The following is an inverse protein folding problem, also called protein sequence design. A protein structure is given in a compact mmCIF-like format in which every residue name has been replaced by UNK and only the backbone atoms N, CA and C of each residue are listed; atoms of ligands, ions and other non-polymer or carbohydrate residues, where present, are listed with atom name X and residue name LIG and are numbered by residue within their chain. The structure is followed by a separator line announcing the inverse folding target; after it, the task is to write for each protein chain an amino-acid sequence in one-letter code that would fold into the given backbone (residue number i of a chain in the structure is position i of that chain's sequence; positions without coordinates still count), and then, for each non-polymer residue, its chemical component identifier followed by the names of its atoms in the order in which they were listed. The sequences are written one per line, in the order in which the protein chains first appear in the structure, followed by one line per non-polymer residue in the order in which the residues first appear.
data_IF_581442992700
#
_entry.id   IF_581442992700
#
_cell.length_a   1.000
_cell.length_b   1.000
_cell.length_c   1.000
_cell.angle_alpha   90.00
_cell.angle_beta   90.00
_cell.angle_gamma   90.00
#
_symmetry.space_group_name_H-M   'P 1'
#
loop_
_entity.id
_entity.type
_entity.pdbx_description
1 polymer ?
#
# COMPACT_ATOMS: atom_id res chain seq x y z
N UNK A 1 16.55 24.62 -18.52
CA UNK A 1 15.62 24.18 -17.23
C UNK A 1 14.15 24.22 -17.68
N UNK A 2 13.63 24.94 -17.76
CA UNK A 2 12.01 25.34 -18.33
C UNK A 2 11.23 24.67 -18.80
N UNK A 3 12.71 23.98 -20.02
CA UNK A 3 11.67 23.08 -21.38
C UNK A 3 12.01 21.44 -20.47
N UNK A 4 12.67 21.19 -19.44
CA UNK A 4 12.28 20.21 -18.66
C UNK A 4 11.29 19.80 -18.15
N UNK A 5 11.27 20.86 -17.36
CA UNK A 5 9.81 21.04 -16.11
C UNK A 5 8.54 20.62 -16.78
N UNK A 6 8.38 21.40 -18.29
CA UNK A 6 7.52 21.20 -18.99
C UNK A 6 7.11 19.87 -19.53
N UNK A 7 7.91 19.58 -19.98
CA UNK A 7 8.34 18.23 -20.47
C UNK A 7 7.90 17.13 -19.07
N UNK A 8 7.94 16.85 -18.39
CA UNK A 8 7.66 16.28 -17.02
C UNK A 8 6.42 16.75 -16.61
N UNK A 9 5.91 17.72 -16.75
CA UNK A 9 4.40 18.22 -16.39
C UNK A 9 3.27 17.43 -17.41
N UNK A 10 4.19 16.97 -18.98
CA UNK A 10 3.20 16.79 -19.86
C UNK A 10 3.53 15.47 -19.74
N UNK A 11 4.58 14.69 -19.32
CA UNK A 11 4.58 13.37 -18.90
C UNK A 11 3.61 12.77 -18.26
N UNK A 12 3.68 13.72 -16.33
CA UNK A 12 2.62 13.41 -15.78
C UNK A 12 1.31 13.36 -16.27
N UNK A 13 0.86 13.77 -17.00
CA UNK A 13 -0.59 14.09 -17.36
C UNK A 13 -0.81 13.04 -17.99
N UNK A 14 -0.24 12.88 -18.99
CA UNK A 14 -0.52 11.48 -20.22
C UNK A 14 -0.40 10.18 -18.80
N UNK A 15 0.86 10.21 -18.03
CA UNK A 15 0.95 8.70 -17.20
C UNK A 15 -0.42 8.69 -16.06
N UNK A 16 -0.74 9.65 -15.62
CA UNK A 16 -2.19 9.72 -14.91
C UNK A 16 -3.10 9.61 -15.91
N UNK A 17 -3.47 10.05 -17.13
CA UNK A 17 -4.99 9.74 -17.99
C UNK A 17 -4.83 8.29 -18.11
N UNK A 18 -3.69 7.30 -18.63
CA UNK A 18 -3.45 6.41 -18.72
C UNK A 18 -3.56 5.13 -17.36
N UNK A 19 -3.04 5.65 -16.11
CA UNK A 19 -3.71 4.89 -15.17
C UNK A 19 -4.92 4.13 -15.08
N UNK A 20 -4.55 3.25 -14.64
CA UNK A 20 -6.32 2.55 -14.29
C UNK A 20 -6.04 2.18 -12.51
N UNK A 21 -7.05 2.70 -12.47
CA UNK A 21 -7.53 2.59 -11.32
C UNK A 21 -7.83 0.96 -10.70
N UNK A 22 -7.66 0.67 -9.78
CA UNK A 22 -7.61 -0.82 -9.31
C UNK A 22 -8.87 -0.86 -8.07
N UNK A 23 -9.62 -1.10 -8.24
CA UNK A 23 -11.20 -1.54 -7.75
C UNK A 23 -11.27 -3.03 -7.09
N UNK A 24 -11.90 -4.17 -7.77
CA UNK A 24 -12.03 -5.21 -7.20
C UNK A 24 -10.63 -6.14 -6.81
N UNK A 25 -11.65 -6.92 -5.81
CA UNK A 25 -10.46 -8.02 -5.09
C UNK A 25 -9.93 -8.29 -5.57
N UNK A 26 -10.37 -9.31 -6.54
CA UNK A 26 -9.71 -10.07 -7.66
C UNK A 26 -8.48 -9.14 -8.18
N UNK A 27 -8.78 -7.99 -9.01
CA UNK A 27 -7.42 -7.12 -9.37
C UNK A 27 -6.21 -7.03 -8.04
N UNK A 28 -6.82 -6.63 -7.05
CA UNK A 28 -5.71 -6.59 -5.56
C UNK A 28 -5.02 -7.53 -5.35
N UNK A 29 -5.89 -8.79 -5.33
CA UNK A 29 -5.18 -10.69 -5.07
C UNK A 29 -3.83 -10.38 -6.29
N UNK A 30 -4.42 -10.08 -7.54
CA UNK A 30 -3.49 -10.25 -8.53
C UNK A 30 -2.40 -9.73 -8.33
N UNK A 31 -1.85 -7.77 -8.11
CA UNK A 31 -1.01 -7.11 -8.48
C UNK A 31 -0.33 -7.34 -6.94
N UNK A 32 -0.75 -7.73 -6.02
CA UNK A 32 -0.55 -8.48 -4.54
C UNK A 32 0.18 -9.48 -5.15
N UNK A 33 -0.01 -10.39 -5.49
CA UNK A 33 0.38 -12.08 -5.76
C UNK A 33 1.89 -11.51 -6.69
N UNK A 34 1.42 -11.10 -7.62
CA UNK A 34 2.60 -10.28 -8.79
C UNK A 34 3.73 -9.82 -7.93
N UNK A 35 3.67 -8.58 -7.16
CA UNK A 35 4.54 -8.23 -6.49
C UNK A 35 5.08 -8.99 -5.44
N UNK A 36 4.81 -9.82 -5.17
CA UNK A 36 5.12 -10.66 -4.02
C UNK A 36 5.78 -11.49 -4.58
N UNK A 37 5.56 -12.27 -5.77
CA UNK A 37 5.59 -13.30 -6.35
C UNK A 37 5.26 -14.55 -5.83
N UNK A 38 4.36 -14.29 -4.72
CA UNK A 38 3.56 -15.52 -4.15
C UNK A 38 1.75 -15.50 -4.08
N UNK A 39 1.03 -15.93 -4.62
CA UNK A 39 -0.29 -16.35 -4.52
C UNK A 39 -0.83 -16.33 -3.29
N UNK A 40 -0.77 -17.13 -2.41
CA UNK A 40 -0.98 -17.46 -1.25
C UNK A 40 -0.75 -15.85 -0.43
N UNK A 41 0.28 -14.88 -0.34
CA UNK A 41 0.46 -13.59 0.22
C UNK A 41 -0.91 -12.55 -0.45
N UNK A 42 -0.60 -12.47 -1.75
CA UNK A 42 -1.41 -11.96 -2.56
C UNK A 42 -3.17 -11.90 -2.31
N UNK A 43 -3.62 -13.33 -1.37
CA UNK A 43 -4.83 -13.41 -1.09
C UNK A 43 -4.85 -13.19 0.27
N UNK A 44 -3.83 -13.03 1.69
CA UNK A 44 -3.69 -12.35 2.26
C UNK A 44 -4.48 -11.06 2.22
N UNK A 45 -3.46 -10.57 1.62
CA UNK A 45 -3.35 -8.61 1.24
C UNK A 45 -4.40 -8.14 0.71
N UNK A 46 -5.23 -9.31 -0.31
CA UNK A 46 -6.32 -8.58 -0.74
C UNK A 46 -7.69 -8.90 0.77
N UNK A 47 -7.56 -10.02 1.22
CA UNK A 47 -8.36 -10.37 1.94
C UNK A 47 -7.89 -8.94 3.65
N UNK A 48 -7.15 -8.37 3.59
CA UNK A 48 -6.69 -7.63 4.38
C UNK A 48 -7.16 -6.07 4.46
N UNK A 49 -7.16 -5.72 3.02
CA UNK A 49 -7.46 -4.90 2.62
C UNK A 49 -9.11 -4.87 2.39
N UNK A 50 -9.95 -5.37 1.89
CA UNK A 50 -11.47 -5.64 1.86
C UNK A 50 -11.92 -5.49 3.44
N UNK A 51 -11.21 -6.01 4.46
CA UNK A 51 -11.53 -5.43 5.79
C UNK A 51 -11.22 -4.32 6.44
N UNK A 52 -10.29 -3.77 6.17
CA UNK A 52 -9.79 -2.55 6.52
C UNK A 52 -10.04 -1.12 5.34
N UNK A 53 -10.33 -1.04 4.30
CA UNK A 53 -10.44 -0.05 3.58
C UNK A 53 -9.59 0.37 2.80
N UNK A 54 -9.78 1.07 1.89
CA UNK A 54 -8.57 2.04 1.17
C UNK A 54 -8.00 2.70 1.95
N UNK A 55 -8.22 3.31 2.70
CA UNK A 55 -7.80 4.39 3.78
C UNK A 55 -6.68 3.80 5.03
N UNK A 56 -7.17 2.40 5.10
CA UNK A 56 -6.68 1.99 6.37
C UNK A 56 -4.94 1.46 6.06
N UNK A 57 -4.41 1.21 7.54
CA UNK A 57 -3.05 1.11 7.40
C UNK A 57 -2.79 -0.42 7.51
N UNK A 58 -2.49 -1.16 7.22
CA UNK A 58 -1.73 -2.49 7.32
C UNK A 58 -0.63 -2.39 8.08
N UNK A 59 -0.57 -2.92 9.38
CA UNK A 59 1.22 -3.47 10.14
C UNK A 59 1.12 -4.87 9.97
N UNK A 60 2.67 -4.74 10.03
CA UNK A 60 2.89 -6.28 9.88
C UNK A 60 3.71 -6.74 11.05
N UNK A 61 3.40 -7.71 12.13
CA UNK A 61 4.15 -7.86 13.50
C UNK A 61 4.93 -9.27 13.05
N UNK A 62 6.23 -9.60 13.10
CA UNK A 62 6.77 -11.18 13.35
C UNK A 62 6.29 -12.02 14.31
N UNK A 63 5.60 -12.79 13.63
CA UNK A 63 4.94 -13.53 14.83
C UNK A 63 5.81 -14.77 15.08
N UNK A 64 5.96 -15.52 16.54
CA UNK A 64 6.28 -16.86 16.49
C UNK A 64 5.48 -18.34 16.55
N UNK A 65 4.68 -17.86 15.80
CA UNK A 65 3.35 -18.83 15.14
C UNK A 65 4.20 -19.15 13.72
N UNK A 66 3.28 -20.47 13.70
CA UNK A 66 3.06 -20.89 12.07
C UNK A 66 2.22 -20.72 11.55
N UNK A 67 1.38 -20.08 11.87
CA UNK A 67 -0.09 -19.55 10.83
C UNK A 67 -0.16 -17.77 11.24
N UNK A 68 -0.16 -17.67 9.73
CA UNK A 68 -0.64 -15.53 9.04
C UNK A 68 -1.97 -15.61 9.86
N UNK A 69 -1.93 -14.75 11.02
CA UNK A 69 -3.63 -14.43 11.72
C UNK A 69 -3.72 -12.62 11.05
N UNK A 70 -4.79 -12.51 10.50
CA UNK A 70 -4.99 -10.97 11.06
C UNK A 70 -5.83 -10.37 11.91
N UNK A 71 -5.51 -9.28 12.37
CA UNK A 71 -6.65 -8.87 13.33
C UNK A 71 -6.76 -7.82 12.94
N UNK A 72 -7.92 -7.26 13.23
CA UNK A 72 -8.58 -5.85 12.59
C UNK A 72 -8.40 -4.93 13.63
N UNK A 73 -7.54 -4.09 14.35
CA UNK A 73 -8.02 -2.61 15.55
C UNK A 73 -8.47 -1.53 15.06
N UNK A 74 -9.47 -1.17 15.79
CA UNK A 74 -9.71 0.41 15.77
C UNK A 74 -8.46 1.10 16.13
N UNK A 75 -7.87 1.59 15.35
CA UNK A 75 -6.73 2.52 15.78
C UNK A 75 -6.94 3.80 14.78
N UNK A 76 -6.28 4.90 15.40
CA UNK A 76 -5.83 6.13 14.54
C UNK A 76 -3.83 6.57 14.40
N UNK A 77 -3.91 6.45 13.06
CA UNK A 77 -2.57 6.96 12.75
C UNK A 77 -2.60 8.52 12.47
N UNK A 78 -1.62 9.02 13.04
CA UNK A 78 -1.28 11.20 12.64
C UNK A 78 -0.10 10.42 11.44
N UNK A 79 -0.16 11.19 10.50
CA UNK A 79 1.23 11.93 10.08
C UNK A 79 2.25 12.58 10.56
N UNK A 80 2.27 12.64 12.18
CA UNK A 80 3.31 13.54 12.65
C UNK A 80 4.94 12.68 12.68
N UNK A 81 6.05 12.79 12.28
CA UNK A 81 6.66 12.60 11.99
C UNK A 81 7.94 13.39 13.52
N UNK A 82 8.85 12.73 13.99
CA UNK A 82 9.84 13.21 15.59
C UNK A 82 9.84 14.46 15.59
N UNK A 83 10.17 15.00 16.44
CA UNK A 83 10.34 16.03 16.10
C UNK A 83 11.87 16.78 16.69
N UNK A 84 12.44 15.09 16.34
CA UNK A 84 13.99 14.92 16.37
C UNK A 84 14.24 13.37 16.32
N UNK A 85 15.81 13.55 14.96
CA UNK A 85 15.79 12.12 14.86
C UNK A 85 16.20 11.20 15.92
N UNK A 86 16.55 12.01 17.43
CA UNK A 86 16.70 11.07 18.02
C UNK A 86 16.02 10.22 18.74
N UNK A 87 14.17 10.67 18.20
CA UNK A 87 13.25 9.99 19.39
C UNK A 87 12.91 9.02 18.20
N UNK A 88 13.76 8.74 17.53
CA UNK A 88 13.79 6.91 16.25
C UNK A 88 13.91 5.96 17.70
N UNK A 89 13.30 4.95 17.53
CA UNK A 89 14.14 3.85 18.40
C UNK A 89 13.97 2.36 17.04
#
# INVERSE_FOLDING_TARGET
RQGIDKAVTVALDELAAISKEVSSKEEIAQVGAISAADEEIGQFISEAMEKVGNDGVITIEESKGFKTELEVVEGMQFDRGYASPYMVT
#
